data_IF_657840020725
#
_entry.id   IF_657840020725
#
_cell.length_a   1.000
_cell.length_b   1.000
_cell.length_c   1.000
_cell.angle_alpha   90.00
_cell.angle_beta   90.00
_cell.angle_gamma   90.00
#
_symmetry.space_group_name_H-M   'P 1'
#
loop_
_entity.id
_entity.type
_entity.pdbx_description
1 polymer ?
#
# COMPACT_ATOMS: atom_id res chain seq x y z
N UNK A 1 40.86 -22.86 20.01
CA UNK A 1 40.97 -21.52 19.44
C UNK A 1 39.97 -21.37 18.18
N UNK A 2 39.53 -20.10 18.44
CA UNK A 2 38.40 -19.91 17.70
C UNK A 2 38.83 -18.65 16.57
N UNK A 3 38.98 -18.64 15.22
CA UNK A 3 39.28 -18.24 14.57
C UNK A 3 38.08 -16.76 14.32
N UNK A 4 38.55 -15.51 13.48
CA UNK A 4 38.01 -14.63 14.02
C UNK A 4 36.55 -13.96 12.95
N UNK A 5 35.63 -13.42 13.34
CA UNK A 5 34.21 -13.44 12.07
C UNK A 5 34.63 -13.19 11.53
N UNK A 6 33.25 -13.13 10.34
CA UNK A 6 33.33 -12.51 9.16
C UNK A 6 32.35 -11.42 9.05
N UNK A 7 32.54 -10.18 9.13
CA UNK A 7 31.93 -8.73 9.00
C UNK A 7 30.87 -9.01 7.86
N UNK A 8 29.72 -8.86 7.62
CA UNK A 8 28.72 -8.81 6.73
C UNK A 8 29.19 -7.10 5.91
N UNK A 9 29.55 -6.95 4.90
CA UNK A 9 29.52 -6.16 4.43
C UNK A 9 27.98 -5.51 3.48
N UNK A 10 28.02 -4.14 4.12
CA UNK A 10 26.20 -3.95 3.64
C UNK A 10 27.08 -3.22 2.53
N UNK A 11 25.98 -3.59 1.47
CA UNK A 11 26.73 -3.22 0.27
C UNK A 11 25.27 -2.10 0.05
N UNK A 12 26.66 -0.89 -0.33
CA UNK A 12 25.82 0.51 -0.50
C UNK A 12 25.19 0.13 -2.15
N UNK A 13 23.76 0.86 -2.15
CA UNK A 13 23.09 0.45 -3.12
C UNK A 13 23.55 2.07 -3.92
N UNK A 14 24.39 2.00 -4.86
CA UNK A 14 24.09 3.46 -5.74
C UNK A 14 22.85 3.23 -6.65
N UNK A 15 22.06 3.92 -6.23
CA UNK A 15 21.05 4.01 -7.72
C UNK A 15 20.98 5.37 -7.82
N UNK A 16 21.95 5.56 -9.28
CA UNK A 16 22.25 6.88 -10.13
C UNK A 16 21.40 6.37 -11.28
N UNK A 17 20.25 5.98 -11.44
CA UNK A 17 19.27 6.11 -12.94
C UNK A 17 18.99 7.25 -13.26
N UNK A 18 19.62 8.39 -13.87
CA UNK A 18 18.77 9.45 -14.80
C UNK A 18 17.49 8.81 -15.74
N UNK A 19 16.54 9.29 -15.47
CA UNK A 19 15.02 9.28 -15.92
C UNK A 19 15.44 9.49 -17.81
N UNK A 20 15.28 9.01 -18.44
CA UNK A 20 14.97 9.30 -19.80
C UNK A 20 13.81 9.68 -20.36
N UNK A 21 14.16 11.21 -21.78
CA UNK A 21 13.32 12.10 -22.01
C UNK A 21 11.86 10.95 -22.34
N UNK A 22 10.73 11.37 -22.15
CA UNK A 22 9.74 10.57 -22.27
C UNK A 22 9.10 11.69 -23.79
N UNK A 23 8.43 10.40 -25.00
CA UNK A 23 8.55 11.86 -26.20
C UNK A 23 7.14 12.12 -25.89
N UNK A 24 7.14 13.29 -26.32
CA UNK A 24 5.53 14.30 -26.36
C UNK A 24 4.66 13.70 -26.71
N UNK A 25 3.78 13.79 -25.42
CA UNK A 25 2.22 13.95 -25.29
C UNK A 25 1.34 15.19 -26.05
N UNK A 26 0.28 15.05 -26.20
CA UNK A 26 -0.22 16.48 -26.90
C UNK A 26 -1.22 16.62 -25.59
N UNK A 27 -0.74 18.19 -25.31
CA UNK A 27 -1.61 18.90 -24.25
C UNK A 27 -3.16 18.73 -24.65
N UNK A 28 -3.97 18.37 -23.15
CA UNK A 28 -4.97 18.05 -23.35
C UNK A 28 -5.58 19.67 -23.24
N UNK A 29 -7.05 19.86 -23.81
CA UNK A 29 -7.63 21.27 -23.54
C UNK A 29 -7.51 21.46 -21.94
N UNK A 30 -7.17 22.62 -21.57
CA UNK A 30 -7.53 23.55 -20.61
C UNK A 30 -9.06 23.76 -20.30
N UNK A 31 -9.82 23.39 -19.77
CA UNK A 31 -11.12 23.65 -19.22
C UNK A 31 -11.53 22.68 -18.17
N UNK A 32 -10.92 23.24 -16.95
CA UNK A 32 -12.11 23.47 -15.52
C UNK A 32 -13.36 24.14 -15.64
N UNK A 33 -14.02 23.21 -15.62
CA UNK A 33 -15.49 24.02 -15.64
C UNK A 33 -15.12 24.06 -13.91
N UNK A 34 -15.84 25.40 -13.35
CA UNK A 34 -15.75 25.86 -12.23
C UNK A 34 -17.10 24.51 -11.64
N UNK A 35 -16.46 23.62 -11.00
CA UNK A 35 -17.89 23.23 -10.57
C UNK A 35 -18.38 23.31 -9.88
N UNK A 36 -19.67 24.51 -9.68
CA UNK A 36 -19.77 24.89 -8.28
C UNK A 36 -20.43 23.74 -7.52
N UNK A 37 -20.30 24.01 -6.23
CA UNK A 37 -20.95 22.69 -5.55
C UNK A 37 -22.41 23.37 -5.41
N UNK A 38 -23.25 22.14 -5.35
CA UNK A 38 -24.17 22.44 -5.58
C UNK A 38 -25.05 22.59 -3.98
N UNK A 39 -25.20 23.43 -3.50
CA UNK A 39 -26.75 23.71 -2.70
C UNK A 39 -26.75 22.87 -0.95
N UNK A 40 -25.15 23.39 -0.27
CA UNK A 40 -25.65 23.25 0.89
C UNK A 40 -24.82 24.49 1.53
N UNK A 41 -25.16 25.17 2.19
CA UNK A 41 -24.82 26.12 2.62
C UNK A 41 -23.71 25.72 3.45
N UNK A 42 -22.39 26.52 2.40
CA UNK A 42 -20.40 26.27 2.52
C UNK A 42 -20.54 26.90 3.73
N UNK A 43 -20.44 26.33 5.04
CA UNK A 43 -19.45 26.48 5.63
C UNK A 43 -18.25 27.03 5.67
N UNK A 44 -18.00 28.34 5.71
CA UNK A 44 -17.07 28.92 5.02
C UNK A 44 -15.10 28.70 5.30
N UNK A 45 -15.19 27.53 6.09
CA UNK A 45 -13.92 27.47 6.57
C UNK A 45 -13.48 26.07 7.34
N UNK A 46 -14.01 25.31 7.43
CA UNK A 46 -13.62 23.48 7.54
C UNK A 46 -13.77 22.57 6.13
N UNK A 47 -12.77 21.72 6.24
CA UNK A 47 -12.50 20.59 5.69
C UNK A 47 -13.15 19.71 5.94
N UNK A 48 -14.00 18.87 5.63
CA UNK A 48 -14.93 17.53 6.19
C UNK A 48 -14.36 16.49 6.35
N UNK A 49 -13.72 15.47 7.08
CA UNK A 49 -13.49 14.52 7.37
C UNK A 49 -14.04 13.48 8.11
N UNK A 50 -14.51 12.40 7.26
CA UNK A 50 -15.04 10.99 7.36
C UNK A 50 -14.28 10.08 8.04
N UNK A 51 -14.22 9.84 9.60
CA UNK A 51 -13.29 8.85 10.52
C UNK A 51 -14.46 7.95 10.96
N UNK A 52 -15.68 7.74 10.59
CA UNK A 52 -16.65 6.51 11.14
C UNK A 52 -16.18 5.15 11.07
N UNK A 53 -15.12 4.73 10.26
CA UNK A 53 -14.35 3.16 9.52
C UNK A 53 -12.89 3.37 10.52
N UNK A 54 -12.80 4.56 11.21
CA UNK A 54 -11.33 4.65 11.91
C UNK A 54 -11.70 4.59 13.36
N UNK A 55 -10.79 3.28 13.69
CA UNK A 55 -10.47 3.21 15.37
C UNK A 55 -9.87 3.99 16.12
N UNK A 56 -8.62 4.68 15.80
CA UNK A 56 -7.82 5.55 15.75
C UNK A 56 -7.64 6.50 16.25
N UNK A 57 -7.86 6.78 17.97
CA UNK A 57 -8.28 7.96 18.23
C UNK A 57 -7.03 9.23 17.86
N UNK A 58 -5.61 8.48 18.17
CA UNK A 58 -4.58 10.03 17.25
C UNK A 58 -4.73 10.55 16.02
N UNK A 59 -5.93 10.05 15.25
CA UNK A 59 -6.75 10.58 14.16
C UNK A 59 -7.49 11.68 14.03
N UNK A 60 -8.44 11.50 14.90
CA UNK A 60 -9.42 12.68 15.55
C UNK A 60 -9.14 13.65 15.88
N UNK A 61 -7.86 12.90 17.11
CA UNK A 61 -7.01 14.36 18.06
C UNK A 61 -6.82 15.30 16.63
N UNK A 62 -5.81 14.94 15.50
CA UNK A 62 -4.65 15.55 14.39
C UNK A 62 -5.86 16.37 13.61
N UNK A 63 -6.74 15.55 13.18
CA UNK A 63 -7.92 16.37 12.28
C UNK A 63 -8.91 17.50 13.16
N UNK A 64 -8.94 16.87 14.37
CA UNK A 64 -9.63 18.52 15.27
C UNK A 64 -9.13 19.60 15.30
N UNK A 65 -7.20 19.13 15.42
CA UNK A 65 -6.38 20.14 15.87
C UNK A 65 -6.22 20.82 14.38
N UNK A 66 -6.00 20.62 13.00
CA UNK A 66 -6.05 20.90 12.10
C UNK A 66 -7.36 21.71 11.17
N UNK A 67 -8.31 21.84 12.47
CA UNK A 67 -9.74 22.39 11.57
C UNK A 67 -10.22 21.40 10.93
N UNK A 68 -10.22 20.28 10.71
CA UNK A 68 -11.56 19.57 10.67
C UNK A 68 -12.68 19.58 10.68
N UNK A 69 -13.79 19.13 10.27
CA UNK A 69 -15.19 18.61 11.23
C UNK A 69 -15.30 17.35 10.69
N UNK A 70 -15.47 16.44 11.84
CA UNK A 70 -15.77 15.20 12.06
C UNK A 70 -17.11 14.70 11.30
N UNK A 71 -17.52 14.46 10.01
CA UNK A 71 -19.03 13.60 9.60
C UNK A 71 -19.09 12.29 9.73
N UNK A 72 -20.44 11.84 9.72
CA UNK A 72 -20.46 10.22 9.41
C UNK A 72 -20.75 9.61 8.03
N UNK A 73 -21.28 8.69 7.68
CA UNK A 73 -21.51 7.86 6.08
C UNK A 73 -22.45 8.44 5.41
N UNK A 74 -23.37 9.01 6.83
CA UNK A 74 -24.86 9.74 6.15
C UNK A 74 -24.26 10.77 5.36
N UNK A 75 -23.91 11.61 5.56
CA UNK A 75 -22.65 12.58 5.09
C UNK A 75 -22.31 12.42 3.25
N UNK A 76 -22.37 12.79 2.38
CA UNK A 76 -22.03 12.44 0.96
C UNK A 76 -20.72 13.29 0.82
N UNK A 77 -21.04 14.92 1.34
CA UNK A 77 -19.96 15.88 0.68
C UNK A 77 -18.63 15.99 1.63
N UNK A 78 -17.64 14.80 1.92
CA UNK A 78 -16.32 15.08 2.79
C UNK A 78 -15.55 15.23 2.04
N UNK A 79 -14.30 15.77 2.56
CA UNK A 79 -13.20 16.06 1.70
C UNK A 79 -12.59 14.81 1.98
N UNK A 80 -12.05 14.23 2.93
CA UNK A 80 -11.43 13.09 3.58
C UNK A 80 -12.01 11.88 4.17
N UNK A 81 -11.89 10.84 3.66
CA UNK A 81 -12.37 9.78 4.08
C UNK A 81 -11.04 8.56 4.93
N UNK A 82 -11.29 8.75 6.26
CA UNK A 82 -9.93 7.60 6.47
C UNK A 82 -10.26 6.39 6.89
N UNK A 83 -10.05 4.84 6.62
CA UNK A 83 -10.60 4.11 7.27
C UNK A 83 -9.47 3.02 7.42
N UNK A 84 -9.89 2.08 8.23
CA UNK A 84 -8.85 1.44 8.81
C UNK A 84 -9.07 -0.05 7.87
N UNK A 85 -9.72 -0.11 6.90
CA UNK A 85 -9.72 -1.26 6.19
C UNK A 85 -9.70 -1.18 4.87
N UNK A 86 -9.78 -2.04 3.72
CA UNK A 86 -9.52 -1.75 2.32
C UNK A 86 -11.17 -1.16 2.09
N UNK A 87 -10.42 -0.78 0.74
CA UNK A 87 -11.75 0.51 0.12
C UNK A 87 -12.17 -0.68 -0.91
N UNK A 88 -13.24 -1.08 -1.66
CA UNK A 88 -13.80 -1.78 -3.03
C UNK A 88 -13.85 -0.96 -4.00
N UNK A 89 -13.69 -1.32 -5.17
CA UNK A 89 -13.79 -1.06 -6.59
C UNK A 89 -15.25 0.06 -6.51
N UNK A 90 -16.09 -0.47 -6.26
CA UNK A 90 -17.64 0.33 -6.38
C UNK A 90 -18.01 1.64 -5.45
N UNK A 91 -16.83 1.92 -4.15
CA UNK A 91 -16.75 2.82 -3.52
C UNK A 91 -16.08 3.90 -4.25
N UNK A 92 -14.89 3.28 -4.54
CA UNK A 92 -14.14 4.48 -5.41
C UNK A 92 -14.41 5.04 -6.26
N UNK A 93 -15.43 4.20 -7.11
CA UNK A 93 -15.48 4.37 -8.48
C UNK A 93 -17.06 6.02 -7.99
N UNK A 94 -17.62 5.75 -6.99
CA UNK A 94 -18.82 6.66 -6.28
C UNK A 94 -18.17 8.11 -6.15
N UNK A 95 -16.98 8.11 -5.68
CA UNK A 95 -16.77 9.49 -5.37
C UNK A 95 -15.83 10.51 -5.89
N UNK A 96 -16.65 11.66 -5.74
CA UNK A 96 -16.42 12.88 -5.83
C UNK A 96 -15.05 13.29 -6.66
N UNK A 97 -14.87 14.04 -7.28
CA UNK A 97 -12.82 14.34 -8.13
C UNK A 97 -12.46 15.17 -6.52
N UNK A 98 -13.28 15.91 -6.10
CA UNK A 98 -12.54 16.62 -4.79
C UNK A 98 -12.12 15.36 -3.16
N UNK A 99 -12.95 14.70 -3.37
CA UNK A 99 -12.75 13.36 -1.93
C UNK A 99 -11.53 12.61 -2.22
N UNK A 100 -10.65 12.57 -0.85
CA UNK A 100 -9.87 11.92 -1.09
C UNK A 100 -10.37 10.47 0.49
N UNK A 101 -9.15 9.78 -0.51
CA UNK A 101 -9.55 8.47 0.64
C UNK A 101 -7.63 7.44 0.69
N UNK A 102 -7.59 7.07 1.96
CA UNK A 102 -6.44 6.77 2.54
C UNK A 102 -6.17 5.33 1.88
N UNK A 103 -6.88 4.71 0.94
CA UNK A 103 -6.78 3.06 0.46
C UNK A 103 -7.06 3.44 -1.02
N UNK A 104 -6.08 2.35 -1.87
CA UNK A 104 -6.57 2.30 -3.07
C UNK A 104 -7.12 0.63 -3.51
N UNK A 105 -7.94 0.90 -4.08
CA UNK A 105 -8.67 -0.78 -4.47
C UNK A 105 -7.55 -1.65 -4.82
N UNK A 106 -7.54 -2.61 -4.38
CA UNK A 106 -7.00 -3.58 -4.91
C UNK A 106 -5.53 -4.22 -4.10
N UNK A 107 -5.69 -2.80 -3.16
CA UNK A 107 -4.27 -2.75 -2.56
C UNK A 107 -3.63 -4.34 -1.28
N UNK A 108 -5.03 -5.01 -1.30
CA UNK A 108 -4.43 -6.98 -0.38
C UNK A 108 -3.75 -7.72 -1.22
N UNK A 109 -3.48 -7.28 -2.52
CA UNK A 109 -2.92 -7.75 -3.02
C UNK A 109 -1.38 -7.92 -3.06
N UNK A 110 -1.23 -6.44 -2.69
CA UNK A 110 0.63 -6.01 -1.90
C UNK A 110 0.75 -6.15 -0.20
N UNK A 111 -0.49 -5.86 0.09
CA UNK A 111 -0.16 -5.58 1.60
C UNK A 111 -0.35 -6.66 2.10
N UNK A 112 -1.07 -7.76 1.55
CA UNK A 112 -1.10 -9.09 1.98
C UNK A 112 0.48 -10.04 1.86
N UNK A 113 0.69 -10.62 3.07
CA UNK A 113 2.17 -11.80 2.89
C UNK A 113 1.62 -12.72 1.65
N UNK A 114 0.66 -13.80 1.67
CA UNK A 114 1.02 -14.89 0.54
C UNK A 114 0.73 -13.81 -1.23
N UNK A 115 -0.55 -13.31 -0.81
CA UNK A 115 -0.83 -11.83 -2.26
C UNK A 115 0.39 -11.73 -2.82
N UNK A 116 1.28 -11.01 -2.02
CA UNK A 116 2.33 -10.21 -2.19
C UNK A 116 3.22 -11.36 -2.82
N UNK A 117 3.45 -12.68 -2.41
CA UNK A 117 4.88 -13.13 -2.60
C UNK A 117 4.19 -13.80 -3.80
N UNK A 118 3.20 -14.24 -4.14
CA UNK A 118 2.83 -14.74 -5.88
C UNK A 118 2.91 -13.92 -6.63
N UNK A 119 2.73 -12.31 -6.61
CA UNK A 119 2.70 -11.18 -7.54
C UNK A 119 4.21 -11.13 -8.11
N UNK A 120 5.14 -11.12 -6.42
CA UNK A 120 6.70 -10.99 -6.60
C UNK A 120 7.02 -12.01 -7.79
N UNK A 121 6.61 -13.31 -7.36
CA UNK A 121 6.95 -14.23 -8.39
C UNK A 121 6.69 -14.60 -9.65
N UNK A 122 5.70 -13.81 -9.69
CA UNK A 122 4.66 -14.13 -11.12
C UNK A 122 5.89 -12.94 -11.85
N UNK A 123 6.18 -11.31 -11.16
CA UNK A 123 7.25 -10.31 -11.52
C UNK A 123 8.57 -11.48 -11.88
N UNK A 124 9.43 -11.94 -10.99
CA UNK A 124 10.35 -12.50 -10.88
C UNK A 124 10.45 -13.53 -11.98
N UNK A 125 9.22 -13.80 -12.53
CA UNK A 125 9.64 -14.95 -13.66
C UNK A 125 9.34 -14.09 -14.66
N UNK A 126 8.94 -12.75 -15.50
CA UNK A 126 8.49 -11.98 -16.18
C UNK A 126 9.93 -11.27 -16.46
N UNK A 127 10.16 -10.97 -15.05
CA UNK A 127 11.41 -10.06 -15.12
C UNK A 127 12.89 -10.57 -13.93
N UNK A 128 13.22 -11.23 -14.36
CA UNK A 128 14.02 -12.07 -13.36
C UNK A 128 15.49 -11.01 -12.83
N UNK A 129 15.75 -9.81 -13.14
CA UNK A 129 16.65 -9.18 -13.22
C UNK A 129 16.11 -8.17 -12.22
N UNK A 130 15.31 -7.34 -12.72
CA UNK A 130 14.40 -6.26 -11.92
C UNK A 130 13.77 -7.02 -10.07
N UNK A 131 13.06 -8.02 -10.33
CA UNK A 131 12.36 -8.23 -9.28
C UNK A 131 13.52 -9.26 -8.43
N UNK A 132 14.55 -9.65 -8.34
CA UNK A 132 15.42 -10.56 -8.26
C UNK A 132 15.79 -10.18 -6.29
N UNK A 133 15.10 -9.16 -5.72
CA UNK A 133 15.20 -8.46 -4.50
C UNK A 133 13.90 -8.80 -3.14
N UNK A 134 13.62 -9.66 -4.43
CA UNK A 134 12.29 -10.55 -3.45
C UNK A 134 12.98 -12.24 -2.62
N UNK A 135 12.93 -12.47 -1.54
CA UNK A 135 13.47 -13.67 -1.03
C UNK A 135 12.67 -14.70 -1.52
N UNK A 136 13.48 -15.73 -1.25
CA UNK A 136 12.49 -17.03 -1.79
C UNK A 136 11.21 -17.43 -0.66
N UNK A 137 10.42 -17.61 -1.02
CA UNK A 137 8.83 -17.67 -0.31
C UNK A 137 8.34 -18.63 -0.88
N UNK A 138 7.72 -19.25 0.14
CA UNK A 138 6.65 -20.56 0.27
C UNK A 138 5.39 -20.20 0.92
N UNK A 139 4.28 -20.42 -0.34
CA UNK A 139 2.75 -20.42 0.52
C UNK A 139 2.66 -21.91 0.91
N UNK A 140 2.27 -21.32 2.49
CA UNK A 140 1.84 -23.21 3.27
C UNK A 140 0.42 -23.13 3.53
N UNK A 141 -0.46 -24.38 3.23
CA UNK A 141 0.25 -25.58 2.93
C UNK A 141 0.67 -25.56 1.05
N UNK A 142 0.07 -25.13 0.77
CA UNK A 142 0.02 -25.67 -0.97
C UNK A 142 1.40 -25.96 -1.45
N UNK A 143 2.53 -24.91 -0.98
CA UNK A 143 3.88 -25.56 -1.18
C UNK A 143 5.05 -25.98 -0.74
N UNK A 144 4.39 -27.19 0.38
CA UNK A 144 5.21 -27.51 1.32
C UNK A 144 6.00 -28.38 0.83
N UNK A 145 6.02 -29.34 -0.57
CA UNK A 145 7.10 -29.96 -0.86
C UNK A 145 7.68 -29.22 -1.59
N UNK A 146 7.73 -28.46 -2.41
CA UNK A 146 8.48 -27.17 -3.33
C UNK A 146 9.85 -27.06 -1.70
N UNK A 147 8.95 -26.46 -0.33
CA UNK A 147 9.77 -26.28 0.64
C UNK A 147 10.51 -27.04 1.34
N UNK A 148 10.30 -28.54 1.31
CA UNK A 148 11.09 -29.62 1.84
C UNK A 148 12.11 -29.85 1.02
N UNK A 149 11.82 -29.89 -0.50
CA UNK A 149 12.69 -30.06 -1.43
C UNK A 149 13.81 -28.97 -1.05
N UNK A 150 13.82 -27.86 -1.24
CA UNK A 150 14.86 -26.70 -1.27
C UNK A 150 15.62 -26.58 0.12
N UNK A 151 14.67 -27.07 1.42
CA UNK A 151 15.52 -26.88 2.78
C UNK A 151 16.34 -28.25 3.04
N UNK A 152 16.05 -29.53 1.87
CA UNK A 152 17.00 -30.51 2.40
C UNK A 152 18.34 -30.04 1.03
N UNK A 153 18.09 -29.47 0.09
CA UNK A 153 19.23 -28.71 -0.87
C UNK A 153 19.92 -27.80 -0.13
N UNK A 154 19.61 -27.03 0.90
CA UNK A 154 19.85 -26.18 1.78
C UNK A 154 20.17 -26.14 3.26
N UNK A 155 20.87 -27.17 3.97
CA UNK A 155 20.23 -27.61 5.24
C UNK A 155 21.20 -26.41 6.29
N UNK A 156 21.73 -25.21 5.65
CA UNK A 156 22.21 -24.63 6.49
C UNK A 156 21.02 -23.34 6.43
N UNK A 157 20.19 -22.94 5.74
CA UNK A 157 19.48 -22.04 5.49
C UNK A 157 18.69 -21.67 7.11
N UNK A 158 18.57 -20.70 7.05
CA UNK A 158 17.47 -20.42 8.39
C UNK A 158 16.03 -19.80 7.83
N UNK A 159 15.19 -20.24 7.88
CA UNK A 159 13.57 -19.95 7.70
C UNK A 159 12.76 -19.31 8.76
N UNK A 160 11.66 -18.54 8.32
CA UNK A 160 10.82 -17.57 9.31
C UNK A 160 9.56 -17.86 8.23
N UNK A 161 8.58 -18.22 9.82
CA UNK A 161 7.77 -19.05 9.42
C UNK A 161 6.79 -17.89 9.64
N UNK A 162 5.69 -16.82 8.83
CA UNK A 162 4.75 -15.34 9.19
C UNK A 162 3.66 -16.38 9.01
N UNK A 163 2.60 -15.83 9.66
CA UNK A 163 0.97 -16.20 9.55
C UNK A 163 0.76 -15.22 8.21
N UNK A 164 -0.22 -15.74 7.59
CA UNK A 164 -0.69 -15.00 6.37
C UNK A 164 -1.36 -13.67 6.59
N UNK A 165 -2.62 -13.91 8.17
CA UNK A 165 -3.62 -12.94 8.74
C UNK A 165 -2.62 -12.57 9.94
N UNK A 166 -2.07 -11.40 9.68
CA UNK A 166 -1.21 -10.98 11.27
C UNK A 166 -0.49 -9.76 11.32
N UNK A 167 -0.42 -9.00 12.26
CA UNK A 167 0.65 -7.70 12.65
C UNK A 167 1.32 -7.86 13.49
N UNK A 168 2.43 -6.95 13.77
CA UNK A 168 2.96 -6.76 14.69
C UNK A 168 4.08 -8.01 15.84
N UNK A 169 4.33 -9.16 14.39
CA UNK A 169 5.45 -9.93 14.52
C UNK A 169 4.47 -11.43 15.52
N UNK A 170 3.16 -11.15 15.56
CA UNK A 170 2.81 -12.41 16.03
C UNK A 170 2.78 -13.59 14.73
#
# INVERSE_FOLDING_TARGET
MFGPGRTARVAENRFGAKPSPTPGGERAPSGLSENKRGGAAANQDGLLVNLEHCKYECLRKVTAENGFEEVGDDEQYWDLCWMDSSVSEGRVAKLYPFQRINHFPGMLEICRKAPLSRNLRRMQTAHPREYSFSPQTWDYPAQLDLFRKYSRANPDAVYIVKPSAGAMGR
#
